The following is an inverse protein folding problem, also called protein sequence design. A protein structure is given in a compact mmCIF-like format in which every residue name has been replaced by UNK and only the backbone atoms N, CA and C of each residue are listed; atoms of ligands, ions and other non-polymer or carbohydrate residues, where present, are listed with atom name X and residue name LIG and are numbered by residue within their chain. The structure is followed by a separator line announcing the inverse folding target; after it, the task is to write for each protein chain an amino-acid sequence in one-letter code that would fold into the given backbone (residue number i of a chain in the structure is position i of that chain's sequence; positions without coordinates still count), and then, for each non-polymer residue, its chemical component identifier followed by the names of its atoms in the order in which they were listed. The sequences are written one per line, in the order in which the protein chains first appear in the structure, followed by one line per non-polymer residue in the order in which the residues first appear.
data_IF_566117859580
#
_entry.id   IF_566117859580
#
_cell.length_a   1.000
_cell.length_b   1.000
_cell.length_c   1.000
_cell.angle_alpha   90.00
_cell.angle_beta   90.00
_cell.angle_gamma   90.00
#
_symmetry.space_group_name_H-M   'P 1'
#
loop_
_entity.id
_entity.type
_entity.pdbx_description
1 polymer ?
#
# COMPACT_ATOMS: atom_id res chain seq x y z
N UNK A 1 12.45 -0.88 -20.03
CA UNK A 1 12.57 -0.53 -18.63
C UNK A 1 11.70 -1.33 -17.14
N UNK A 2 12.65 -1.72 -16.61
CA UNK A 2 11.73 -1.97 -15.26
C UNK A 2 10.65 -1.30 -15.07
N UNK A 3 10.07 -1.63 -14.36
CA UNK A 3 8.27 -1.42 -13.62
C UNK A 3 9.26 -1.56 -12.48
N UNK A 4 8.80 -0.77 -10.93
CA UNK A 4 8.35 -0.64 -10.15
C UNK A 4 6.99 -0.91 -9.24
N UNK A 5 7.67 -1.72 -8.65
CA UNK A 5 5.47 -2.04 -7.94
C UNK A 5 5.87 -1.82 -5.70
N UNK A 6 4.63 -1.48 -5.29
CA UNK A 6 4.50 -1.58 -3.80
C UNK A 6 4.07 -2.82 -3.87
N UNK A 7 4.75 -3.55 -2.61
CA UNK A 7 4.27 -4.80 -2.07
C UNK A 7 3.89 -5.14 -0.90
N UNK A 8 2.54 -5.00 -0.37
CA UNK A 8 2.23 -4.42 0.60
C UNK A 8 1.14 -5.35 1.57
N UNK A 9 1.90 -6.26 2.30
CA UNK A 9 1.23 -7.27 2.82
C UNK A 9 0.69 -7.23 4.16
N UNK A 10 -0.28 -6.81 4.43
CA UNK A 10 -0.74 -6.90 5.81
C UNK A 10 -0.82 -8.04 6.89
N UNK A 11 -0.36 -7.91 8.01
CA UNK A 11 -0.37 -8.78 8.83
C UNK A 11 -0.83 -8.95 10.24
N UNK A 12 -1.52 -7.66 10.40
CA UNK A 12 -2.99 -7.33 11.22
C UNK A 12 -3.64 -5.85 10.97
N UNK A 13 -4.70 -6.06 11.25
CA UNK A 13 -5.57 -4.48 10.78
C UNK A 13 -5.93 -4.47 12.39
N UNK A 14 -5.28 -3.37 13.37
CA UNK A 14 -5.45 -3.13 14.21
C UNK A 14 -6.30 -2.06 14.88
N UNK A 15 -6.69 -0.91 13.82
CA UNK A 15 -7.89 -0.11 13.61
C UNK A 15 -7.88 0.10 12.34
N UNK A 16 -9.34 -0.27 12.44
CA UNK A 16 -10.21 -0.26 10.72
C UNK A 16 -10.42 1.45 10.71
N UNK A 17 -10.68 2.03 11.10
CA UNK A 17 -11.02 3.19 10.74
C UNK A 17 -9.68 4.26 10.44
N UNK A 18 -8.45 4.19 11.23
CA UNK A 18 -7.53 5.01 10.53
C UNK A 18 -7.41 4.09 9.53
N UNK A 19 -7.40 2.66 9.09
CA UNK A 19 -6.87 2.04 7.71
C UNK A 19 -8.05 2.75 6.74
N UNK A 20 -9.07 3.48 6.80
CA UNK A 20 -10.20 3.95 6.30
C UNK A 20 -9.55 5.03 6.00
N UNK A 21 -9.17 6.10 7.08
CA UNK A 21 -8.87 7.18 6.83
C UNK A 21 -7.76 7.55 5.74
N UNK A 22 -6.83 5.96 6.43
CA UNK A 22 -5.57 6.31 5.38
C UNK A 22 -5.61 6.03 3.86
N UNK A 23 -6.87 5.41 3.61
CA UNK A 23 -7.07 4.79 2.12
C UNK A 23 -7.61 5.80 1.57
N UNK A 24 -8.53 6.46 2.22
CA UNK A 24 -9.05 8.26 1.55
C UNK A 24 -7.73 8.81 1.09
N UNK A 25 -6.76 9.20 1.94
CA UNK A 25 -5.99 10.31 1.63
C UNK A 25 -4.88 9.33 0.11
N UNK A 26 -4.17 8.02 0.87
CA UNK A 26 -3.39 7.26 0.22
C UNK A 26 -3.50 6.74 -0.95
N UNK A 27 -5.13 6.40 -1.28
CA UNK A 27 -5.43 6.34 -2.52
C UNK A 27 -5.28 7.11 -4.04
N UNK A 28 -5.48 8.42 -3.74
CA UNK A 28 -5.51 9.48 -4.66
C UNK A 28 -3.98 10.10 -4.39
N UNK A 29 -3.46 9.53 -3.61
CA UNK A 29 -1.60 10.00 -3.64
C UNK A 29 -0.94 9.44 -4.65
N UNK A 30 -1.56 7.62 -4.47
CA UNK A 30 -0.73 6.88 -5.66
C UNK A 30 -0.77 7.06 -7.23
N UNK A 31 -2.11 7.50 -7.39
CA UNK A 31 -2.59 7.66 -8.21
C UNK A 31 -2.14 8.48 -9.13
N UNK A 32 -1.73 9.75 -8.31
CA UNK A 32 -1.37 11.70 -8.54
C UNK A 32 0.33 11.33 -8.83
N UNK A 33 0.78 10.28 -8.30
CA UNK A 33 2.16 9.91 -8.51
C UNK A 33 2.26 8.84 -9.30
N UNK A 34 1.44 8.85 -9.97
CA UNK A 34 1.76 7.42 -11.26
C UNK A 34 1.76 6.12 -11.35
N UNK A 35 1.32 5.68 -10.03
CA UNK A 35 0.77 4.25 -9.78
C UNK A 35 -0.62 3.56 -9.78
N UNK A 36 -0.39 2.76 -10.35
CA UNK A 36 -2.00 1.62 -10.83
C UNK A 36 -1.80 0.66 -10.06
N UNK A 37 -3.16 0.06 -9.20
CA UNK A 37 -3.63 -0.63 -8.34
C UNK A 37 -3.88 -2.06 -9.03
N UNK A 38 -3.07 -2.98 -9.14
CA UNK A 38 -3.05 -4.11 -9.55
C UNK A 38 -4.18 -5.22 -8.58
N UNK A 39 -3.20 -5.15 -7.34
CA UNK A 39 -4.54 -5.29 -6.21
C UNK A 39 -4.74 -4.66 -5.16
N UNK A 40 -5.93 -4.59 -4.75
CA UNK A 40 -6.28 -3.64 -3.56
C UNK A 40 -7.40 -4.48 -2.95
N UNK A 41 -6.76 -4.72 -2.09
CA UNK A 41 -7.65 -5.83 -1.19
C UNK A 41 -8.06 -7.08 -1.84
N UNK A 42 -9.55 -7.75 -1.36
CA UNK A 42 -9.93 -8.17 -1.83
C UNK A 42 -9.77 -10.25 -1.32
N UNK A 43 -10.11 -10.87 -2.02
CA UNK A 43 -9.87 -12.34 -1.61
C UNK A 43 -8.68 -12.28 -1.13
N UNK A 44 -8.16 -13.28 -0.41
CA UNK A 44 -6.79 -14.22 -0.41
C UNK A 44 -7.21 -14.85 0.27
N UNK A 45 -5.63 -16.00 -1.13
CA UNK A 45 -6.19 -17.53 -1.04
C UNK A 45 -4.94 -17.40 -0.33
N UNK A 46 -4.43 -18.28 1.09
CA UNK A 46 -3.17 -18.51 1.68
C UNK A 46 -2.30 -19.96 1.09
N UNK A 47 -1.34 -19.85 0.93
CA UNK A 47 -0.77 -21.08 1.00
C UNK A 47 0.63 -21.16 1.66
N UNK A 48 1.09 -22.30 2.19
CA UNK A 48 2.59 -22.57 2.70
C UNK A 48 1.78 -21.81 4.37
N UNK A 49 2.83 -20.72 4.30
CA UNK A 49 3.31 -20.24 5.30
C UNK A 49 2.18 -18.77 5.68
N UNK A 50 1.62 -18.69 4.26
CA UNK A 50 1.00 -17.53 3.80
C UNK A 50 -0.30 -16.87 5.02
N UNK A 51 -0.34 -15.57 5.29
CA UNK A 51 -1.64 -15.22 6.01
C UNK A 51 -2.41 -14.90 5.01
N UNK A 52 -4.08 -14.36 5.48
CA UNK A 52 -5.11 -14.09 4.57
C UNK A 52 -5.42 -12.80 4.65
N UNK A 53 -4.77 -12.27 4.91
CA UNK A 53 -5.13 -10.21 5.68
C UNK A 53 -4.78 -9.72 4.11
N UNK A 54 -5.32 -8.87 3.91
CA UNK A 54 -5.37 -7.87 2.81
C UNK A 54 -3.72 -7.15 2.50
N UNK A 55 -3.96 -7.69 0.95
CA UNK A 55 -3.02 -7.61 -0.09
C UNK A 55 -3.22 -6.46 -1.10
N UNK A 56 -1.70 -5.61 -1.22
CA UNK A 56 -2.15 -4.16 -2.12
C UNK A 56 -0.59 -4.59 -3.23
N UNK A 57 -1.13 -4.41 -4.21
CA UNK A 57 -0.11 -4.49 -5.25
C UNK A 57 -0.16 -3.23 -6.26
N UNK A 58 0.65 -2.05 -6.10
CA UNK A 58 0.76 -1.12 -7.06
C UNK A 58 2.01 -1.14 -8.35
N UNK A 59 1.49 -1.00 -9.37
CA UNK A 59 2.74 -0.86 -10.48
C UNK A 59 2.83 0.78 -10.44
N UNK A 60 3.94 1.03 -10.90
CA UNK A 60 4.37 2.12 -11.91
C UNK A 60 5.80 1.78 -12.23
N UNK A 61 5.43 3.04 -13.40
CA UNK A 61 6.77 2.88 -14.58
C UNK A 61 8.38 2.59 -14.44
N UNK A 62 8.46 3.24 -12.99
CA UNK A 62 10.28 2.63 -12.68
C UNK A 62 10.19 2.45 -11.16
N UNK A 63 11.40 1.96 -10.66
CA UNK A 63 11.41 1.60 -9.48
C UNK A 63 11.52 3.29 -8.39
N UNK A 64 12.18 4.35 -9.14
CA UNK A 64 12.62 5.12 -8.91
C UNK A 64 11.08 6.06 -8.63
N UNK A 65 9.97 5.74 -9.54
CA UNK A 65 9.28 6.50 -9.36
C UNK A 65 8.00 5.95 -8.07
N UNK A 66 8.10 4.61 -8.34
CA UNK A 66 7.60 3.56 -6.84
C UNK A 66 8.19 4.52 -5.60
N UNK A 67 9.86 4.84 -4.98
CA UNK A 67 10.43 5.36 -4.47
C UNK A 67 9.81 6.49 -3.76
N UNK A 68 10.08 7.78 -4.68
CA UNK A 68 9.48 8.81 -5.23
C UNK A 68 7.76 9.25 -4.71
N UNK A 69 7.12 8.05 -5.05
CA UNK A 69 5.76 8.12 -4.62
C UNK A 69 5.59 7.95 -3.26
N UNK A 70 5.98 7.27 -2.79
CA UNK A 70 6.07 6.77 -1.41
C UNK A 70 6.64 8.18 -0.56
N UNK A 71 7.24 8.59 -1.07
CA UNK A 71 8.41 9.54 -0.63
C UNK A 71 7.48 11.15 -0.08
N UNK A 72 6.31 11.12 -1.24
CA UNK A 72 5.42 12.39 -1.75
C UNK A 72 5.03 13.09 -0.17
N UNK A 73 5.22 14.30 -0.48
CA UNK A 73 4.07 14.90 0.58
C UNK A 73 2.97 13.95 1.30
N UNK A 74 1.92 13.97 0.04
CA UNK A 74 0.66 13.46 -0.07
C UNK A 74 0.72 12.02 0.44
N UNK A 75 1.46 11.35 0.44
CA UNK A 75 1.89 10.01 0.65
C UNK A 75 2.44 9.68 2.18
N UNK A 76 2.85 10.64 2.20
CA UNK A 76 3.35 10.83 4.13
C UNK A 76 2.12 11.41 4.94
N UNK A 77 0.83 12.23 4.14
CA UNK A 77 -0.05 12.59 5.14
C UNK A 77 -1.26 11.21 5.01
N UNK A 78 -1.09 10.56 4.13
CA UNK A 78 -1.80 9.33 4.45
C UNK A 78 -1.15 8.39 5.88
N UNK A 79 -0.12 8.31 5.54
CA UNK A 79 0.49 7.51 6.35
C UNK A 79 0.45 8.05 8.14
N UNK A 80 0.04 9.31 8.03
CA UNK A 80 -0.09 9.97 9.26
C UNK A 80 -1.20 9.50 9.93
N UNK A 81 -2.36 9.16 8.82
CA UNK A 81 -3.41 8.54 9.24
C UNK A 81 -3.41 7.02 10.24
N UNK A 82 -2.35 6.35 9.20
CA UNK A 82 -2.32 5.36 9.59
C UNK A 82 -1.59 4.58 10.76
N UNK A 83 -0.91 5.44 11.47
CA UNK A 83 0.25 5.33 12.62
C UNK A 83 -0.45 4.14 13.39
N UNK A 84 0.03 3.56 13.95
CA UNK A 84 -0.35 2.34 14.93
C UNK A 84 -1.63 1.88 14.44
N UNK A 85 -2.21 1.70 13.12
CA UNK A 85 -3.20 1.11 12.92
C UNK A 85 -3.73 -0.49 12.26
N UNK A 86 -1.92 -0.90 11.91
CA UNK A 86 -1.41 -1.82 11.34
C UNK A 86 -0.43 -2.52 11.17
N UNK A 87 -0.27 -3.72 11.46
CA UNK A 87 1.61 -4.24 11.45
C UNK A 87 0.90 -4.71 9.91
N UNK A 88 1.80 -4.46 8.91
CA UNK A 88 1.97 -4.89 7.74
C UNK A 88 3.49 -5.03 7.01
N UNK A 89 3.91 -5.44 5.90
CA UNK A 89 5.42 -5.94 5.63
C UNK A 89 5.44 -5.44 4.14
N UNK A 90 6.07 -3.86 4.13
CA UNK A 90 5.65 -2.92 3.58
C UNK A 90 6.78 -3.36 2.07
N UNK A 91 7.11 -3.35 1.48
CA UNK A 91 8.26 -3.22 0.17
C UNK A 91 8.03 -2.46 -1.39
N UNK A 92 8.90 -2.03 -1.48
CA UNK A 92 9.14 -1.59 -2.88
C UNK A 92 10.29 -2.15 -3.78
#
# INVERSE_FOLDING_TARGET
MAKGYWVSVYQKIIDKEKLSAYAEIGGPAVIENGGRFLVRGGRVIPKDDGISERTVIVEFDSLDEAIAAYESDAYQCALEKLKDGVIRDFRI
#
